data_IF_829372542236
#
_entry.id   IF_829372542236
#
_cell.length_a   1.000
_cell.length_b   1.000
_cell.length_c   1.000
_cell.angle_alpha   90.00
_cell.angle_beta   90.00
_cell.angle_gamma   90.00
#
_symmetry.space_group_name_H-M   'P 1'
#
loop_
_entity.id
_entity.type
_entity.pdbx_description
1 polymer ?
#
# COMPACT_ATOMS: atom_id res chain seq x y z
N UNK A 1 0.22 -6.57 19.18
CA UNK A 1 0.50 -7.91 19.85
C UNK A 1 1.93 -8.57 18.79
N UNK A 2 1.74 -8.87 17.59
CA UNK A 2 2.87 -9.37 16.95
C UNK A 2 4.25 -8.35 16.97
N UNK A 3 4.23 -7.20 17.37
CA UNK A 3 5.73 -6.74 17.36
C UNK A 3 6.05 -7.07 18.37
N UNK A 4 5.51 -6.82 19.55
CA UNK A 4 5.79 -7.45 20.63
C UNK A 4 6.12 -8.85 21.10
N UNK A 5 5.04 -9.67 20.62
CA UNK A 5 5.60 -11.16 20.74
C UNK A 5 7.09 -10.78 20.03
N UNK A 6 7.33 -10.61 18.65
CA UNK A 6 8.82 -10.76 18.00
C UNK A 6 10.02 -10.27 18.79
N UNK A 7 9.73 -8.82 19.60
CA UNK A 7 10.84 -8.09 20.39
C UNK A 7 11.36 -9.40 21.61
N UNK A 8 9.99 -10.02 22.10
CA UNK A 8 10.11 -10.78 23.18
C UNK A 8 10.79 -12.24 22.83
N UNK A 9 10.30 -12.35 21.85
CA UNK A 9 11.47 -13.89 21.16
C UNK A 9 12.60 -13.73 20.05
N UNK A 10 12.83 -12.61 19.64
CA UNK A 10 14.15 -12.04 19.26
C UNK A 10 15.31 -11.39 20.09
N UNK A 11 14.20 -11.15 21.39
CA UNK A 11 15.67 -10.62 22.54
C UNK A 11 15.44 -11.30 23.90
N UNK A 12 14.74 -11.91 23.85
CA UNK A 12 14.37 -12.57 25.58
C UNK A 12 12.96 -11.60 25.93
N UNK A 13 12.22 -12.59 26.89
CA UNK A 13 10.98 -12.67 26.89
C UNK A 13 10.93 -11.37 28.17
N UNK A 14 11.76 -10.60 29.06
CA UNK A 14 11.66 -9.84 30.06
C UNK A 14 11.45 -8.65 29.32
N UNK A 15 11.03 -7.44 29.52
CA UNK A 15 10.64 -5.87 29.51
C UNK A 15 12.31 -6.01 29.10
N UNK A 16 13.29 -5.88 30.39
CA UNK A 16 14.66 -5.98 30.60
C UNK A 16 15.51 -6.52 29.30
N UNK A 17 15.41 -7.27 29.02
CA UNK A 17 16.27 -7.74 27.12
C UNK A 17 15.45 -6.99 26.12
N UNK A 18 14.48 -5.97 26.11
CA UNK A 18 14.32 -4.98 25.28
C UNK A 18 14.28 -3.65 25.31
N UNK A 19 14.17 -3.04 26.78
CA UNK A 19 14.24 -1.83 26.75
C UNK A 19 15.67 -2.01 27.53
N UNK A 20 16.06 -0.49 27.56
CA UNK A 20 17.48 -0.15 27.87
C UNK A 20 17.97 0.30 29.60
N UNK A 21 16.81 0.77 29.80
CA UNK A 21 16.80 1.36 31.30
C UNK A 21 15.52 0.68 31.80
N UNK A 22 14.96 0.26 32.82
CA UNK A 22 13.66 0.35 33.38
C UNK A 22 14.08 0.84 35.59
N UNK A 23 13.82 2.06 35.37
CA UNK A 23 14.18 2.44 37.11
C UNK A 23 12.68 2.84 37.89
N UNK A 24 12.69 2.14 39.14
CA UNK A 24 11.29 2.22 39.59
C UNK A 24 10.86 3.19 40.48
N UNK A 25 10.16 4.24 40.32
CA UNK A 25 10.41 5.15 41.31
C UNK A 25 9.22 5.38 42.41
N UNK A 26 8.70 6.23 42.81
CA UNK A 26 7.53 6.23 44.05
C UNK A 26 6.93 6.23 43.39
N UNK A 27 6.18 6.70 42.11
CA UNK A 27 5.36 7.35 41.40
C UNK A 27 5.11 6.74 40.03
N UNK A 28 5.99 5.88 39.85
CA UNK A 28 5.75 4.65 38.57
C UNK A 28 7.92 4.22 37.99
N UNK A 29 7.64 4.50 36.68
CA UNK A 29 8.78 4.10 36.35
C UNK A 29 9.54 5.45 35.23
N UNK A 30 10.63 5.56 35.19
CA UNK A 30 11.42 5.53 34.30
C UNK A 30 11.94 5.10 33.54
N UNK A 31 11.86 5.04 32.22
CA UNK A 31 11.92 4.02 30.99
C UNK A 31 12.99 4.86 29.77
N UNK A 32 14.40 4.19 29.75
CA UNK A 32 15.43 4.60 28.93
C UNK A 32 15.04 3.10 27.55
N UNK A 33 15.11 3.79 26.38
CA UNK A 33 15.14 3.14 25.37
C UNK A 33 16.36 2.98 24.85
N UNK A 34 16.65 2.03 23.71
CA UNK A 34 17.77 1.57 22.96
C UNK A 34 18.12 2.85 21.94
N UNK A 35 16.91 3.61 21.82
CA UNK A 35 17.37 4.43 20.37
C UNK A 35 17.57 5.50 21.64
N UNK A 36 17.68 5.58 22.91
CA UNK A 36 17.84 6.99 23.50
C UNK A 36 16.68 7.78 23.80
N UNK A 37 15.52 7.42 23.46
CA UNK A 37 14.38 8.27 23.90
C UNK A 37 13.94 7.74 25.33
N UNK A 38 13.41 8.71 25.97
CA UNK A 38 13.20 8.76 27.64
C UNK A 38 12.38 9.40 28.42
N UNK A 39 11.44 8.40 28.98
CA UNK A 39 10.30 9.66 29.61
C UNK A 39 9.58 8.40 30.81
N UNK A 40 8.68 9.12 31.55
CA UNK A 40 8.22 8.75 32.72
C UNK A 40 6.68 7.73 32.38
N UNK A 41 6.43 7.14 32.96
CA UNK A 41 5.29 6.35 32.87
C UNK A 41 4.79 5.82 34.43
N UNK A 42 3.53 7.01 34.65
CA UNK A 42 3.17 6.34 36.44
C UNK A 42 2.40 5.50 36.51
N UNK A 43 2.46 4.76 37.84
CA UNK A 43 1.26 4.10 38.04
C UNK A 43 -0.11 3.69 37.48
N UNK A 44 -0.62 4.86 37.67
CA UNK A 44 -1.94 5.05 36.75
C UNK A 44 -2.27 4.70 35.11
N UNK A 45 -1.06 5.18 34.70
CA UNK A 45 -1.09 5.31 33.17
C UNK A 45 -0.48 3.59 32.80
N UNK A 46 0.28 2.75 33.67
CA UNK A 46 0.53 1.74 34.00
C UNK A 46 -0.45 0.67 33.75
N UNK A 47 -1.25 1.18 35.26
CA UNK A 47 -2.96 0.27 35.12
C UNK A 47 -3.52 0.64 33.99
N UNK A 48 -3.90 1.85 33.60
CA UNK A 48 -4.78 2.05 32.24
C UNK A 48 -4.39 1.44 31.14
N UNK A 49 -3.04 1.34 30.53
CA UNK A 49 -2.41 0.85 29.95
C UNK A 49 -2.63 -0.53 29.58
N UNK A 50 -2.45 -1.01 30.86
CA UNK A 50 -2.69 -2.74 31.17
C UNK A 50 -3.98 -3.37 31.06
N UNK A 51 -5.13 -2.28 31.47
CA UNK A 51 -6.70 -2.99 31.14
C UNK A 51 -7.03 -2.57 29.74
N UNK A 52 -6.53 -2.05 28.29
CA UNK A 52 -6.59 -1.75 27.35
C UNK A 52 -5.99 -3.06 26.67
N UNK A 53 -4.68 -3.56 27.21
CA UNK A 53 -3.83 -4.55 26.41
C UNK A 53 -4.85 -5.49 26.79
N UNK A 54 -5.79 -5.69 26.08
CA UNK A 54 -6.56 -7.81 25.09
C UNK A 54 -5.70 -9.00 25.60
N UNK A 55 -4.78 -8.97 25.69
CA UNK A 55 -4.13 -10.11 25.84
C UNK A 55 -4.26 -11.14 26.84
N UNK A 56 -3.87 -12.37 25.74
CA UNK A 56 -4.56 -13.80 26.76
C UNK A 56 -3.53 -15.14 26.12
N UNK A 57 -3.34 -15.33 27.12
CA UNK A 57 -2.28 -16.47 27.00
C UNK A 57 -2.64 -17.41 28.77
N UNK A 58 -1.41 -18.91 28.75
CA UNK A 58 -1.23 -19.31 29.52
C UNK A 58 -0.43 -19.14 30.39
N UNK A 59 0.40 -18.51 29.86
CA UNK A 59 1.38 -18.05 30.93
C UNK A 59 1.17 -16.95 31.37
N UNK A 60 1.05 -16.88 32.51
CA UNK A 60 0.52 -15.38 33.24
C UNK A 60 2.06 -14.47 33.24
N UNK A 61 2.92 -14.40 32.94
CA UNK A 61 4.30 -13.57 33.24
C UNK A 61 4.97 -13.47 31.50
N UNK A 62 4.51 -14.05 30.92
CA UNK A 62 4.59 -13.83 29.63
C UNK A 62 3.47 -12.32 29.26
N UNK A 63 2.38 -12.83 29.67
CA UNK A 63 1.51 -11.99 29.17
C UNK A 63 1.44 -10.38 29.82
N UNK A 64 1.66 -10.31 31.52
CA UNK A 64 2.60 -9.42 32.29
C UNK A 64 3.28 -8.92 31.59
N UNK A 65 4.39 -9.19 31.14
CA UNK A 65 5.61 -8.69 30.29
C UNK A 65 5.18 -7.65 29.04
N UNK A 66 4.65 -8.63 28.30
CA UNK A 66 4.00 -8.23 26.82
C UNK A 66 2.85 -7.07 27.37
N UNK A 67 2.28 -6.46 28.50
CA UNK A 67 0.94 -5.48 28.76
C UNK A 67 2.12 -4.59 29.21
N UNK A 68 3.49 -4.71 30.40
CA UNK A 68 3.91 -3.80 30.20
C UNK A 68 4.88 -3.28 29.01
N UNK A 69 4.99 -4.22 28.15
CA UNK A 69 5.51 -3.18 26.67
C UNK A 69 4.91 -2.56 25.92
N UNK A 70 3.31 -2.94 26.11
CA UNK A 70 2.28 -2.37 25.09
C UNK A 70 2.22 -0.71 25.88
N UNK A 71 2.16 -0.69 26.86
CA UNK A 71 2.16 0.37 28.35
C UNK A 71 3.35 1.14 27.32
N UNK A 72 4.44 1.05 27.97
CA UNK A 72 5.64 1.85 27.30
C UNK A 72 5.25 2.12 25.93
N UNK A 73 5.30 1.29 25.29
CA UNK A 73 5.12 1.40 23.58
C UNK A 73 4.22 2.52 23.07
N UNK A 74 3.05 2.91 23.81
CA UNK A 74 1.45 3.60 23.87
C UNK A 74 2.29 4.84 24.36
N UNK A 75 3.18 4.99 25.40
CA UNK A 75 3.36 5.93 26.23
C UNK A 75 4.24 6.86 25.41
N UNK A 76 5.33 6.09 25.23
CA UNK A 76 6.20 7.13 23.63
C UNK A 76 5.54 7.19 22.76
N UNK A 77 4.34 6.69 22.24
CA UNK A 77 3.86 7.44 21.44
C UNK A 77 2.99 8.25 21.48
N UNK A 78 2.44 8.82 22.45
CA UNK A 78 1.50 9.81 23.62
C UNK A 78 2.61 10.84 23.93
N UNK A 79 3.85 10.64 24.00
CA UNK A 79 5.13 11.83 24.62
C UNK A 79 5.04 12.40 22.88
N UNK A 80 5.22 11.50 21.93
CA UNK A 80 5.45 12.06 20.46
C UNK A 80 4.86 12.50 19.75
N UNK A 81 3.46 12.67 20.08
CA UNK A 81 2.42 13.68 19.60
C UNK A 81 2.59 14.74 20.64
N UNK A 82 2.88 14.97 22.00
CA UNK A 82 3.01 16.38 22.06
C UNK A 82 4.04 17.09 22.31
N UNK A 83 5.31 16.09 21.71
CA UNK A 83 6.45 17.07 20.84
C UNK A 83 6.18 17.62 19.57
N UNK A 84 5.52 16.76 18.71
CA UNK A 84 5.14 17.55 17.32
C UNK A 84 3.86 18.50 17.28
N UNK A 85 3.61 18.88 18.36
CA UNK A 85 2.26 19.82 18.36
C UNK A 85 2.01 20.91 17.03
N UNK A 86 2.96 21.54 16.56
CA UNK A 86 3.21 22.40 15.69
C UNK A 86 2.85 21.91 14.22
N UNK A 87 2.83 20.59 13.86
CA UNK A 87 2.86 19.74 12.49
C UNK A 87 0.72 19.50 12.80
N UNK A 88 0.15 19.41 13.47
CA UNK A 88 -1.22 19.03 13.47
C UNK A 88 -2.30 20.36 13.05
N UNK A 89 -2.48 20.13 12.48
CA UNK A 89 -3.21 21.27 11.56
C UNK A 89 -5.00 21.48 12.17
N UNK A 90 -5.47 22.85 12.00
CA UNK A 90 -7.06 22.68 13.17
C UNK A 90 -7.82 21.99 12.33
N UNK A 91 -8.40 20.76 13.49
CA UNK A 91 -9.60 19.88 12.87
C UNK A 91 -8.32 18.44 13.19
N UNK A 92 -7.07 18.17 13.30
CA UNK A 92 -7.20 16.42 13.80
C UNK A 92 -7.17 16.66 14.99
N UNK A 93 -8.05 15.76 15.70
CA UNK A 93 -8.33 14.80 16.96
C UNK A 93 -7.77 15.47 18.04
N UNK A 94 -8.83 16.71 18.99
CA UNK A 94 -8.27 16.43 20.50
C UNK A 94 -8.38 15.03 20.85
N UNK A 95 -8.37 13.93 20.24
CA UNK A 95 -8.94 12.84 20.77
C UNK A 95 -6.85 11.62 20.62
N UNK A 96 -5.48 13.07 20.61
CA UNK A 96 -4.63 12.65 20.34
C UNK A 96 -3.55 12.69 21.73
N UNK A 97 -4.32 13.96 22.22
CA UNK A 97 -3.77 14.56 23.43
C UNK A 97 -3.80 13.50 24.68
N UNK A 98 -4.57 12.89 24.96
CA UNK A 98 -5.32 12.54 25.69
C UNK A 98 -4.28 10.88 26.29
N UNK A 99 -3.78 10.60 26.83
CA UNK A 99 -3.30 9.24 27.14
C UNK A 99 -4.75 7.52 27.01
N UNK A 100 -5.18 7.80 27.49
CA UNK A 100 -6.73 7.31 27.55
C UNK A 100 -7.02 7.22 25.75
N UNK A 101 -7.21 8.36 25.28
CA UNK A 101 -7.09 8.44 23.63
C UNK A 101 -6.45 7.64 22.34
N UNK A 102 -4.72 8.01 23.10
CA UNK A 102 -3.89 7.16 22.35
C UNK A 102 -3.60 5.29 22.51
N UNK A 103 -4.51 4.97 23.83
CA UNK A 103 -4.56 3.43 24.03
C UNK A 103 -6.10 3.38 23.30
N UNK A 104 -7.12 4.06 23.08
CA UNK A 104 -8.33 3.77 22.49
C UNK A 104 -7.41 3.55 20.55
N UNK A 105 -7.35 4.57 20.56
CA UNK A 105 -6.44 4.63 18.86
C UNK A 105 -5.67 3.41 18.42
N UNK A 106 -5.01 2.37 19.71
CA UNK A 106 -4.31 1.34 19.35
C UNK A 106 -5.04 -0.23 19.11
N UNK A 107 -6.70 0.44 19.31
CA UNK A 107 -7.61 -1.14 18.59
C UNK A 107 -7.42 -0.77 17.33
N UNK A 108 -7.33 0.33 16.35
CA UNK A 108 -7.24 0.32 15.09
C UNK A 108 -5.93 -0.32 14.40
N UNK A 109 -5.11 -0.71 15.32
CA UNK A 109 -3.81 -1.60 15.10
C UNK A 109 -2.32 -0.84 14.56
N UNK A 110 -1.62 -1.15 15.17
CA UNK A 110 -0.41 -0.48 14.69
C UNK A 110 0.60 -1.61 13.92
N UNK A 111 1.39 -0.99 12.86
CA UNK A 111 2.18 -1.76 12.13
C UNK A 111 3.39 -2.25 12.78
N UNK A 112 3.49 -3.78 11.98
CA UNK A 112 4.68 -4.49 12.92
C UNK A 112 5.78 -3.42 12.96
N UNK A 113 6.48 -3.07 12.14
CA UNK A 113 7.81 -2.11 12.24
C UNK A 113 7.46 -0.47 12.96
N UNK A 114 6.27 0.56 12.73
CA UNK A 114 6.03 1.30 13.76
C UNK A 114 5.84 0.77 14.82
N UNK A 115 5.32 -0.46 15.53
CA UNK A 115 5.17 -1.02 16.85
C UNK A 115 6.95 -1.30 17.10
N UNK A 116 7.71 -1.76 16.56
CA UNK A 116 9.34 -2.35 16.98
C UNK A 116 9.84 -0.40 17.52
N UNK A 117 9.65 0.28 16.32
CA UNK A 117 10.39 1.97 16.30
C UNK A 117 9.69 2.11 17.60
N UNK A 118 8.58 2.39 18.39
CA UNK A 118 7.93 2.31 19.18
C UNK A 118 8.71 2.24 20.50
N UNK A 119 9.69 0.90 20.41
CA UNK A 119 10.00 -0.08 21.29
C UNK A 119 11.66 0.63 21.19
N UNK A 120 11.66 1.42 20.28
CA UNK A 120 13.35 1.95 20.34
C UNK A 120 14.19 0.96 19.60
N UNK A 121 13.43 -0.06 18.85
CA UNK A 121 14.49 -1.34 18.53
C UNK A 121 14.86 -0.37 16.85
N UNK A 122 14.68 0.45 16.77
CA UNK A 122 14.82 0.86 14.91
C UNK A 122 16.55 0.56 14.63
N UNK A 123 17.14 0.92 15.48
CA UNK A 123 18.83 0.54 15.28
C UNK A 123 19.11 -1.27 15.05
N UNK A 124 18.01 -1.82 15.66
CA UNK A 124 18.08 -2.88 15.56
C UNK A 124 17.19 -4.18 14.37
N UNK A 125 16.84 -3.08 13.59
CA UNK A 125 15.86 -4.16 12.42
C UNK A 125 16.67 -4.43 11.74
N UNK A 126 16.99 -5.78 11.13
CA UNK A 126 17.27 -6.45 9.82
C UNK A 126 16.41 -6.68 8.59
N UNK A 127 16.11 -5.90 7.39
CA UNK A 127 15.16 -5.84 6.64
C UNK A 127 15.36 -7.60 5.78
N UNK A 128 14.43 -8.23 5.68
CA UNK A 128 14.57 -9.56 4.94
C UNK A 128 12.95 -9.84 4.06
N UNK A 129 13.72 -11.04 3.23
CA UNK A 129 12.09 -11.13 2.90
C UNK A 129 11.49 -12.45 4.22
N UNK A 130 10.60 -12.86 3.82
CA UNK A 130 9.38 -13.25 5.05
C UNK A 130 10.23 -15.13 4.42
N UNK A 131 10.05 -15.42 3.48
CA UNK A 131 10.89 -16.58 2.91
C UNK A 131 12.53 -16.71 3.78
N UNK A 132 13.22 -15.72 4.01
CA UNK A 132 14.44 -15.39 4.35
C UNK A 132 14.50 -15.56 6.42
N UNK A 133 13.38 -15.20 6.38
CA UNK A 133 13.31 -15.91 8.18
C UNK A 133 13.83 -16.83 9.24
N UNK A 134 13.63 -17.94 8.23
CA UNK A 134 14.37 -19.14 8.55
C UNK A 134 13.59 -19.59 9.99
N UNK A 135 14.21 -19.65 11.00
CA UNK A 135 14.05 -19.87 12.35
C UNK A 135 13.67 -18.39 13.42
N UNK A 136 14.16 -17.28 12.58
CA UNK A 136 14.12 -15.97 13.47
C UNK A 136 12.73 -16.12 13.16
N UNK A 137 11.89 -14.78 14.26
CA UNK A 137 10.88 -14.22 14.68
C UNK A 137 11.19 -12.89 13.83
N UNK A 138 9.64 -12.80 12.91
CA UNK A 138 9.77 -11.47 11.80
C UNK A 138 8.31 -10.58 12.18
N UNK A 139 8.72 -9.28 11.73
CA UNK A 139 7.14 -8.76 11.84
C UNK A 139 6.92 -7.95 10.18
N UNK A 140 5.97 -7.89 9.50
CA UNK A 140 5.87 -7.72 8.20
C UNK A 140 6.12 -6.16 8.28
N UNK A 141 6.55 -5.07 7.28
CA UNK A 141 7.87 -4.13 7.04
C UNK A 141 6.70 -3.16 6.52
N UNK A 142 5.72 -3.79 5.75
CA UNK A 142 4.58 -3.08 5.14
C UNK A 142 3.12 -2.93 5.95
N UNK A 143 2.36 -2.21 5.07
CA UNK A 143 0.72 -1.64 5.94
C UNK A 143 -0.42 -2.42 5.40
N UNK A 144 0.08 -3.33 4.76
CA UNK A 144 -1.31 -4.15 4.21
C UNK A 144 -2.01 -4.41 5.08
N UNK A 145 -3.06 -4.07 5.14
CA UNK A 145 -4.50 -4.69 6.24
C UNK A 145 -4.26 -5.85 7.20
N UNK A 146 -4.08 -6.59 6.00
CA UNK A 146 -4.25 -8.25 6.42
C UNK A 146 -3.07 -8.86 7.02
N UNK A 147 -1.80 -8.24 6.67
CA UNK A 147 -0.68 -9.21 7.27
C UNK A 147 0.06 -7.54 7.82
N UNK A 148 -0.23 -7.03 8.26
CA UNK A 148 0.06 -5.32 8.95
C UNK A 148 0.37 -5.66 10.50
N UNK A 149 -0.47 -7.11 11.40
CA UNK A 149 -0.79 -7.62 12.75
C UNK A 149 -0.42 -8.95 12.83
N UNK A 150 0.54 -9.63 11.51
CA UNK A 150 1.57 -10.91 12.06
C UNK A 150 2.49 -10.56 12.12
N UNK A 151 2.76 -12.43 12.52
CA UNK A 151 4.03 -12.25 12.99
C UNK A 151 4.77 -13.97 12.39
N UNK A 152 5.91 -13.76 11.56
CA UNK A 152 6.65 -14.59 10.92
C UNK A 152 7.34 -15.28 11.63
N UNK A 153 7.41 -16.66 11.23
CA UNK A 153 8.52 -17.57 11.45
C UNK A 153 8.32 -18.69 11.17
N UNK A 154 8.90 -19.36 10.73
CA UNK A 154 9.28 -20.61 10.32
C UNK A 154 8.99 -21.01 9.20
N UNK A 155 8.43 -19.76 8.25
CA UNK A 155 7.88 -20.22 6.95
C UNK A 155 6.05 -19.62 7.62
N UNK A 156 5.67 -19.66 8.57
CA UNK A 156 4.33 -19.40 8.91
C UNK A 156 3.91 -17.83 9.80
N UNK A 157 2.75 -17.47 9.28
CA UNK A 157 2.30 -16.19 9.21
C UNK A 157 1.15 -16.79 10.98
N UNK A 158 1.14 -16.10 12.13
CA UNK A 158 0.58 -16.14 13.42
C UNK A 158 -0.32 -14.58 13.14
N UNK A 159 -1.59 -15.05 12.52
CA UNK A 159 -1.87 -13.52 13.40
C UNK A 159 -3.59 -13.93 14.18
N UNK A 160 -3.42 -12.94 15.39
CA UNK A 160 -4.35 -13.37 16.06
C UNK A 160 -5.01 -14.82 16.63
N UNK A 161 -3.52 -16.41 16.27
CA UNK A 161 -3.59 -17.11 16.93
C UNK A 161 -3.73 -18.24 15.99
N UNK A 162 -4.18 -17.52 14.65
CA UNK A 162 -4.42 -18.24 13.77
C UNK A 162 -2.82 -17.85 12.74
N UNK A 163 -2.65 -19.88 12.47
CA UNK A 163 -1.11 -20.06 11.84
C UNK A 163 -1.77 -19.85 10.33
N UNK A 164 -1.45 -19.65 9.14
CA UNK A 164 -1.35 -20.01 7.78
C UNK A 164 0.44 -20.00 7.00
N UNK A 165 0.97 -20.63 5.84
CA UNK A 165 1.91 -20.29 5.76
C UNK A 165 2.02 -19.00 4.95
N UNK A 166 3.67 -18.54 5.86
CA UNK A 166 3.63 -16.98 5.07
C UNK A 166 3.26 -16.69 3.91
N UNK A 167 3.11 -15.76 3.08
CA UNK A 167 3.59 -15.64 1.57
C UNK A 167 5.07 -14.99 1.53
N UNK A 168 5.54 -15.66 0.62
CA UNK A 168 7.52 -15.72 0.44
C UNK A 168 7.56 -14.44 0.15
N UNK A 169 7.02 -13.37 -0.01
CA UNK A 169 7.40 -11.97 -0.74
C UNK A 169 7.41 -10.99 0.19
N UNK A 170 7.19 -11.40 1.38
CA UNK A 170 6.29 -10.29 2.78
C UNK A 170 7.56 -9.43 2.67
N UNK A 171 8.05 -8.11 2.30
CA UNK A 171 9.30 -7.51 3.59
C UNK A 171 8.96 -7.83 4.91
N UNK A 172 10.06 -7.80 5.93
CA UNK A 172 9.92 -8.33 7.28
C UNK A 172 10.67 -7.98 8.10
N UNK A 173 10.83 -7.43 9.38
CA UNK A 173 11.87 -6.69 10.19
C UNK A 173 12.16 -8.21 10.72
N UNK A 174 13.33 -8.58 11.10
CA UNK A 174 13.83 -9.25 11.98
C UNK A 174 14.08 -8.42 13.02
N UNK A 175 14.13 -8.51 14.56
CA UNK A 175 15.06 -8.10 15.30
C UNK A 175 16.05 -8.66 15.99
N UNK A 176 17.18 -8.04 15.55
CA UNK A 176 18.16 -8.56 16.55
C UNK A 176 19.30 -8.05 17.25
N UNK A 177 19.60 -8.89 17.82
CA UNK A 177 20.11 -8.79 19.73
C UNK A 177 21.19 -7.64 19.76
N UNK A 178 22.18 -7.08 18.82
CA UNK A 178 22.75 -5.88 18.48
C UNK A 178 22.24 -5.50 17.22
N UNK A 179 22.47 -3.89 16.95
CA UNK A 179 23.09 -3.53 15.70
C UNK A 179 23.76 -4.14 14.90
N UNK A 180 23.31 -4.32 13.53
CA UNK A 180 24.03 -5.61 12.18
C UNK A 180 25.44 -3.53 12.30
N UNK A 181 26.83 -4.46 12.19
CA UNK A 181 27.81 -3.81 12.34
C UNK A 181 28.40 -3.15 11.06
N UNK A 182 27.60 -3.16 9.86
CA UNK A 182 27.55 -2.82 8.42
C UNK A 182 25.89 -2.59 8.47
N UNK A 183 25.83 -1.30 7.61
CA UNK A 183 24.45 -1.48 6.78
C UNK A 183 23.68 -2.47 6.40
N UNK A 184 23.16 -3.01 6.13
CA UNK A 184 22.28 -4.14 5.58
C UNK A 184 22.66 -3.97 4.08
N UNK A 185 23.19 -4.65 3.53
CA UNK A 185 22.79 -4.32 1.30
C UNK A 185 21.80 -4.02 1.52
N UNK A 186 21.27 -2.97 0.68
CA UNK A 186 20.17 -2.83 0.26
C UNK A 186 19.53 -4.00 -0.19
N UNK A 187 18.32 -4.70 -0.11
CA UNK A 187 17.69 -5.91 0.03
C UNK A 187 17.79 -6.06 -1.58
N UNK A 188 18.78 -7.14 -2.53
CA UNK A 188 18.93 -7.13 -3.96
C UNK A 188 17.28 -7.39 -4.26
N UNK A 189 16.86 -6.34 -4.81
CA UNK A 189 15.61 -6.55 -5.82
C UNK A 189 15.91 -7.50 -6.53
N UNK A 190 15.23 -8.72 -6.58
CA UNK A 190 14.94 -9.88 -7.34
C UNK A 190 14.36 -8.78 -8.66
N UNK A 191 15.58 -9.09 -9.62
CA UNK A 191 15.18 -8.13 -11.28
C UNK A 191 14.80 -6.86 -11.13
N UNK A 192 15.86 -6.27 -10.14
CA UNK A 192 16.72 -4.90 -10.68
C UNK A 192 17.48 -5.07 -11.83
N UNK A 193 16.97 -5.14 -13.42
CA UNK A 193 17.47 -4.85 -14.09
C UNK A 193 18.17 -3.50 -14.41
N UNK A 194 19.11 -3.55 -14.76
CA UNK A 194 19.62 -1.99 -14.91
C UNK A 194 19.05 -1.59 -16.21
N UNK A 195 18.43 -0.23 -16.66
CA UNK A 195 17.60 -0.42 -17.81
C UNK A 195 18.79 -0.59 -19.13
N UNK A 196 18.26 -1.78 -19.37
CA UNK A 196 18.48 -2.12 -20.79
C UNK A 196 17.97 -0.85 -21.68
N UNK A 197 19.31 -0.30 -22.43
CA UNK A 197 18.55 -0.18 -23.59
C UNK A 197 17.82 -1.15 -24.58
N UNK A 198 16.82 -1.17 -24.56
CA UNK A 198 16.17 -2.63 -24.89
C UNK A 198 16.50 -1.64 -26.63
N UNK A 199 17.49 -2.62 -27.46
CA UNK A 199 17.51 -2.45 -28.90
C UNK A 199 16.45 -2.17 -29.40
N UNK A 200 16.32 -1.28 -30.80
CA UNK A 200 15.19 -1.06 -31.52
C UNK A 200 15.15 -2.26 -31.93
N UNK A 201 14.87 -3.65 -31.51
CA UNK A 201 14.10 -4.69 -32.05
C UNK A 201 13.68 -4.78 -33.91
N UNK A 202 13.91 -5.01 -34.81
CA UNK A 202 13.15 -4.66 -35.96
C UNK A 202 11.86 -5.45 -35.78
N UNK A 203 10.65 -4.16 -35.84
CA UNK A 203 9.22 -4.58 -35.86
C UNK A 203 8.96 -5.72 -36.65
N UNK A 204 8.95 -6.82 -36.04
CA UNK A 204 8.46 -8.41 -37.06
C UNK A 204 7.03 -8.47 -37.27
N UNK A 205 6.87 -8.14 -38.63
CA UNK A 205 4.78 -7.73 -38.81
C UNK A 205 3.97 -9.40 -38.25
N UNK A 206 3.93 -9.59 -37.43
CA UNK A 206 3.34 -10.01 -36.86
C UNK A 206 2.18 -9.61 -36.08
N UNK A 207 1.56 -9.21 -36.60
CA UNK A 207 0.25 -7.92 -35.61
C UNK A 207 -0.52 -8.78 -35.08
N UNK A 208 -0.58 -10.04 -34.49
CA UNK A 208 -1.25 -10.69 -33.24
C UNK A 208 -0.51 -10.30 -31.96
N UNK A 209 -1.52 -9.40 -31.62
CA UNK A 209 -1.81 -9.07 -29.92
C UNK A 209 -2.52 -9.94 -29.31
N UNK A 210 -2.40 -11.28 -28.91
CA UNK A 210 -3.41 -12.22 -28.55
C UNK A 210 -4.43 -11.87 -27.45
N UNK A 211 -3.48 -11.06 -26.03
CA UNK A 211 -4.69 -10.84 -25.13
C UNK A 211 -5.12 -9.29 -25.40
N UNK A 212 -4.77 -8.65 -26.55
CA UNK A 212 -5.84 -7.55 -26.82
C UNK A 212 -6.83 -7.68 -27.60
N UNK A 213 -7.77 -6.67 -27.59
CA UNK A 213 -9.35 -6.73 -28.56
C UNK A 213 -8.47 -6.99 -30.12
N UNK A 214 -9.74 -6.26 -30.78
CA UNK A 214 -9.14 -6.04 -32.22
C UNK A 214 -9.30 -4.53 -32.41
N UNK A 215 -9.95 -3.83 -31.79
CA UNK A 215 -9.74 -2.43 -31.44
C UNK A 215 -8.60 -1.62 -31.95
N UNK A 216 -8.40 -0.72 -32.31
CA UNK A 216 -7.13 -0.10 -32.99
C UNK A 216 -7.53 0.81 -33.42
N UNK A 217 -6.29 2.17 -33.88
CA UNK A 217 -6.14 3.63 -34.68
C UNK A 217 -7.19 4.54 -33.57
N UNK A 218 -7.18 4.64 -32.79
CA UNK A 218 -8.16 5.24 -31.93
C UNK A 218 -9.65 5.47 -32.08
N UNK A 219 -10.18 4.14 -32.02
CA UNK A 219 -11.28 3.87 -31.81
C UNK A 219 -11.79 3.17 -30.41
N UNK A 220 -13.09 4.06 -30.54
CA UNK A 220 -13.30 4.97 -29.14
C UNK A 220 -14.28 3.30 -28.58
N UNK A 221 -14.15 3.32 -27.14
CA UNK A 221 -15.33 2.18 -26.53
C UNK A 221 -16.70 2.63 -27.17
N UNK A 222 -17.86 1.39 -27.03
CA UNK A 222 -18.68 1.75 -27.28
C UNK A 222 -19.42 2.25 -25.92
N UNK A 223 -18.95 1.65 -24.76
CA UNK A 223 -19.64 2.47 -23.36
C UNK A 223 -18.57 3.02 -22.80
N UNK A 224 -17.77 4.14 -22.95
CA UNK A 224 -16.25 4.36 -21.97
C UNK A 224 -16.91 4.52 -20.49
N UNK A 225 -18.11 5.12 -20.11
CA UNK A 225 -18.38 5.31 -18.88
C UNK A 225 -18.97 3.94 -18.27
N UNK A 226 -19.54 3.18 -18.73
CA UNK A 226 -20.63 1.96 -18.16
C UNK A 226 -20.26 0.34 -18.46
N UNK A 227 -18.97 1.08 -19.85
CA UNK A 227 -18.58 -0.74 -20.39
C UNK A 227 -18.21 -1.47 -19.59
N UNK A 228 -16.73 -0.83 -18.27
CA UNK A 228 -16.72 -1.79 -17.19
C UNK A 228 -16.60 -1.33 -16.07
N UNK A 229 -16.85 -1.69 -14.97
CA UNK A 229 -16.55 -1.22 -13.69
C UNK A 229 -16.18 -2.19 -12.53
N UNK A 230 -16.51 -1.78 -11.28
CA UNK A 230 -16.09 -2.68 -10.38
C UNK A 230 -16.83 -3.07 -9.58
N UNK A 231 -16.88 -4.51 -9.03
CA UNK A 231 -18.12 -4.87 -8.19
C UNK A 231 -17.08 -4.13 -6.67
N UNK A 232 -18.43 -3.69 -5.46
CA UNK A 232 -17.78 -3.05 -4.47
C UNK A 232 -18.32 -3.81 -3.85
N UNK A 233 -18.21 -4.92 -3.06
CA UNK A 233 -18.56 -5.47 -1.74
C UNK A 233 -18.41 -4.58 -0.56
N UNK A 234 -19.75 -4.44 0.13
CA UNK A 234 -19.34 -3.60 0.93
C UNK A 234 -18.26 -3.92 1.89
N UNK A 235 -17.81 -2.78 2.53
CA UNK A 235 -16.66 -2.69 3.18
C UNK A 235 -15.32 -3.17 2.95
N UNK A 236 -14.46 -2.49 2.50
CA UNK A 236 -12.58 -2.72 3.10
C UNK A 236 -12.19 -3.69 1.99
N UNK A 237 -12.35 -4.46 0.97
CA UNK A 237 -11.57 -4.91 0.13
C UNK A 237 -10.95 -4.05 -1.34
N UNK A 238 -9.55 -4.17 -1.27
CA UNK A 238 -8.95 -3.67 -2.66
C UNK A 238 -9.71 -2.57 -3.24
N UNK A 239 -9.33 -1.41 -3.42
CA UNK A 239 -10.14 -0.47 -4.12
C UNK A 239 -9.71 0.07 -5.44
N UNK A 240 -9.78 -0.55 -6.61
CA UNK A 240 -9.60 -1.01 -8.09
C UNK A 240 -10.56 -0.13 -8.84
N UNK A 241 -11.57 0.67 -8.19
CA UNK A 241 -12.52 2.04 -8.70
C UNK A 241 -11.81 2.77 -9.07
N UNK A 242 -10.58 3.29 -8.43
CA UNK A 242 -9.85 4.93 -8.91
C UNK A 242 -9.17 4.29 -10.41
N UNK A 243 -8.56 2.85 -10.49
CA UNK A 243 -7.44 2.24 -11.51
C UNK A 243 -8.76 2.48 -12.89
N UNK A 244 -9.72 1.43 -12.08
CA UNK A 244 -10.97 1.65 -13.37
C UNK A 244 -11.33 3.28 -14.70
N UNK A 245 -11.58 3.43 -13.46
CA UNK A 245 -12.00 5.29 -13.77
C UNK A 245 -10.66 6.01 -14.22
N UNK A 246 -9.69 5.75 -14.21
CA UNK A 246 -8.38 6.45 -15.11
C UNK A 246 -8.46 5.77 -16.18
N UNK A 247 -8.51 4.18 -16.10
CA UNK A 247 -8.52 3.51 -17.61
C UNK A 247 -9.39 3.82 -18.60
N UNK A 248 -10.69 4.44 -17.98
CA UNK A 248 -11.71 5.01 -18.50
C UNK A 248 -11.75 6.07 -19.41
N UNK A 249 -10.77 6.94 -18.71
CA UNK A 249 -10.15 8.72 -19.31
C UNK A 249 -9.35 8.00 -19.93
N UNK A 250 -8.42 7.25 -19.93
CA UNK A 250 -7.38 7.13 -21.10
C UNK A 250 -8.18 6.58 -21.89
N UNK A 251 -9.04 5.74 -21.86
CA UNK A 251 -9.77 5.07 -23.38
C UNK A 251 -10.77 5.95 -24.01
N UNK A 252 -11.10 6.85 -23.22
CA UNK A 252 -11.74 8.18 -23.85
C UNK A 252 -10.86 8.92 -24.78
N UNK A 253 -9.88 9.15 -23.87
CA UNK A 253 -8.78 10.47 -24.54
C UNK A 253 -8.59 9.77 -26.18
N UNK A 254 -7.25 8.71 -25.64
CA UNK A 254 -6.45 8.02 -26.60
C UNK A 254 -7.42 7.26 -27.47
N UNK A 255 -8.20 6.25 -27.06
CA UNK A 255 -8.70 5.01 -27.85
C UNK A 255 -8.88 3.96 -26.53
N UNK A 256 -9.82 3.13 -27.27
CA UNK A 256 -9.90 1.96 -26.42
C UNK A 256 -8.66 0.86 -26.52
N UNK A 257 -8.04 0.42 -27.40
CA UNK A 257 -7.16 0.04 -27.33
C UNK A 257 -5.52 -0.01 -26.28
N UNK A 258 -4.94 -0.54 -25.75
CA UNK A 258 -3.68 -0.73 -25.22
C UNK A 258 -2.81 0.24 -26.16
N UNK A 259 -2.70 -0.20 -26.95
CA UNK A 259 -1.89 0.64 -28.37
C UNK A 259 -2.15 1.57 -29.07
N UNK A 260 -3.63 2.94 -27.99
CA UNK A 260 -3.40 3.82 -28.61
C UNK A 260 -3.46 4.51 -26.91
N UNK A 261 -3.27 3.95 -26.25
CA UNK A 261 -3.40 4.52 -24.50
C UNK A 261 -1.86 4.56 -24.41
N UNK A 262 -0.87 3.60 -24.37
CA UNK A 262 0.22 3.49 -24.11
C UNK A 262 1.14 4.25 -25.48
N UNK A 263 2.54 4.18 -26.04
CA UNK A 263 3.08 4.62 -27.01
C UNK A 263 3.45 4.21 -28.08
N UNK A 264 3.99 2.68 -27.25
CA UNK A 264 4.49 1.47 -28.15
C UNK A 264 3.99 0.56 -27.35
N UNK A 265 3.12 -1.03 -27.94
CA UNK A 265 3.34 -2.01 -27.67
C UNK A 265 3.41 -2.92 -28.31
N UNK A 266 4.58 -3.79 -28.46
CA UNK A 266 4.99 -5.04 -29.05
C UNK A 266 4.73 -6.76 -28.80
N UNK A 267 4.50 -7.38 -29.24
CA UNK A 267 4.28 -9.04 -28.35
C UNK A 267 6.10 -9.54 -29.05
N UNK A 268 6.66 -9.98 -28.17
CA UNK A 268 8.06 -10.55 -29.02
C UNK A 268 8.08 -11.65 -27.86
N UNK A 269 8.80 -13.37 -28.10
CA UNK A 269 9.12 -13.96 -27.41
C UNK A 269 8.15 -14.39 -26.27
N UNK A 270 6.61 -14.62 -26.29
CA UNK A 270 6.04 -14.87 -25.42
C UNK A 270 5.58 -13.39 -24.49
N UNK A 271 6.17 -12.45 -24.51
CA UNK A 271 5.57 -11.25 -23.65
C UNK A 271 5.50 -9.98 -24.26
N UNK A 272 4.91 -9.58 -23.71
CA UNK A 272 4.83 -7.89 -24.42
C UNK A 272 6.26 -6.70 -23.69
N UNK A 273 6.41 -6.21 -24.59
CA UNK A 273 6.95 -5.02 -24.53
C UNK A 273 6.48 -3.77 -24.56
N UNK A 274 6.24 -2.66 -23.88
CA UNK A 274 5.21 -1.67 -23.41
C UNK A 274 5.87 -0.42 -22.87
N UNK A 275 5.63 0.66 -23.61
CA UNK A 275 6.20 1.96 -23.56
C UNK A 275 5.13 2.64 -23.26
N UNK A 276 5.31 3.60 -22.56
CA UNK A 276 4.42 4.89 -21.49
C UNK A 276 4.69 5.77 -22.01
N UNK A 277 3.64 6.95 -21.68
CA UNK A 277 3.96 7.86 -22.79
C UNK A 277 4.97 8.92 -22.10
N UNK A 278 5.80 8.79 -21.04
CA UNK A 278 6.68 9.34 -20.71
C UNK A 278 8.38 8.47 -20.90
N UNK A 279 7.73 7.40 -21.71
CA UNK A 279 8.95 6.69 -22.21
C UNK A 279 9.51 5.47 -21.49
N UNK A 280 8.92 5.49 -20.24
CA UNK A 280 9.23 4.12 -19.37
C UNK A 280 8.86 3.18 -19.92
N UNK A 281 9.63 2.01 -19.91
CA UNK A 281 9.27 1.03 -20.59
C UNK A 281 8.84 -0.44 -19.43
N UNK A 282 7.97 -1.21 -19.58
CA UNK A 282 8.17 -2.52 -19.02
C UNK A 282 7.96 -3.67 -20.23
N UNK A 283 8.25 -4.92 -19.40
CA UNK A 283 7.98 -6.36 -20.08
C UNK A 283 7.23 -6.79 -19.46
N UNK A 284 5.75 -7.07 -19.86
CA UNK A 284 4.66 -7.82 -18.92
C UNK A 284 4.46 -9.42 -19.68
N UNK A 285 4.72 -10.35 -18.36
CA UNK A 285 4.45 -11.47 -19.17
C UNK A 285 2.66 -11.81 -19.51
N UNK A 286 2.27 -12.59 -20.00
CA UNK A 286 0.87 -13.45 -20.27
C UNK A 286 0.17 -13.62 -18.92
N UNK A 287 1.27 -14.50 -17.65
CA UNK A 287 0.61 -14.37 -16.61
C UNK A 287 0.50 -13.21 -15.63
N UNK A 288 1.13 -12.25 -16.06
CA UNK A 288 1.48 -11.22 -15.19
C UNK A 288 -0.11 -10.14 -15.62
N UNK A 289 -0.40 -10.46 -16.71
CA UNK A 289 -1.84 -10.05 -17.14
C UNK A 289 -2.99 -11.13 -16.97
N UNK A 290 -2.71 -12.05 -16.81
CA UNK A 290 -3.91 -13.51 -16.08
C UNK A 290 -4.29 -12.45 -15.25
N UNK A 291 -3.03 -12.59 -13.62
CA UNK A 291 -3.01 -12.29 -12.48
C UNK A 291 -3.49 -11.16 -12.41
N UNK A 292 -3.36 -10.46 -13.29
CA UNK A 292 -3.85 -8.53 -13.19
C UNK A 292 -5.61 -8.77 -13.41
N UNK A 293 -6.21 -9.64 -14.25
CA UNK A 293 -7.34 -9.62 -13.85
C UNK A 293 -8.03 -10.55 -13.14
N UNK A 294 -7.67 -11.34 -12.93
CA UNK A 294 -8.23 -11.82 -11.02
C UNK A 294 -8.34 -11.36 -10.23
N UNK A 295 -7.76 -10.24 -9.98
CA UNK A 295 -7.35 -9.49 -9.45
C UNK A 295 -8.01 -7.77 -9.42
N UNK A 296 -8.26 -7.50 -10.73
CA UNK A 296 -8.77 -5.80 -10.58
C UNK A 296 -10.44 -6.04 -10.86
N UNK A 297 -11.16 -7.28 -10.61
CA UNK A 297 -12.35 -7.40 -10.29
C UNK A 297 -13.16 -6.45 -11.41
N UNK A 298 -12.47 -6.26 -12.84
CA UNK A 298 -13.46 -5.62 -13.48
C UNK A 298 -14.09 -6.83 -14.04
N UNK A 299 -15.51 -5.85 -14.24
CA UNK A 299 -16.80 -6.45 -14.67
C UNK A 299 -17.64 -5.15 -16.09
N UNK A 300 -18.36 -6.42 -16.80
CA UNK A 300 -18.56 -5.26 -18.16
C UNK A 300 -19.17 -6.12 -19.13
N UNK A 301 -19.93 -6.17 -19.58
CA UNK A 301 -20.45 -7.01 -20.81
C UNK A 301 -19.56 -7.20 -22.33
N UNK A 302 -18.77 -6.02 -22.30
CA UNK A 302 -17.74 -6.29 -23.77
C UNK A 302 -16.56 -7.18 -22.83
N UNK A 303 -16.18 -8.41 -23.33
CA UNK A 303 -15.18 -9.02 -23.67
C UNK A 303 -13.85 -8.27 -23.89
N UNK A 304 -13.81 -7.69 -25.13
CA UNK A 304 -12.62 -6.98 -25.52
C UNK A 304 -12.07 -5.85 -24.96
N UNK A 305 -13.43 -4.82 -24.48
CA UNK A 305 -12.60 -4.06 -23.63
C UNK A 305 -12.24 -4.19 -22.15
N UNK A 306 -12.69 -5.29 -21.59
CA UNK A 306 -12.26 -5.93 -20.01
C UNK A 306 -10.76 -6.41 -20.63
N UNK A 307 -10.40 -7.07 -21.83
CA UNK A 307 -8.97 -7.54 -22.08
C UNK A 307 -8.37 -6.60 -22.35
N UNK A 308 -8.84 -5.00 -22.78
CA UNK A 308 -8.28 -4.10 -23.26
C UNK A 308 -7.49 -3.17 -21.72
N UNK A 309 -8.95 -3.45 -21.09
CA UNK A 309 -8.61 -3.00 -19.55
C UNK A 309 -7.48 -3.04 -18.34
N UNK A 310 -7.69 -4.71 -18.65
CA UNK A 310 -6.79 -5.61 -17.81
C UNK A 310 -5.69 -5.75 -18.17
N UNK A 311 -5.20 -5.62 -19.14
CA UNK A 311 -3.78 -5.14 -19.97
C UNK A 311 -2.98 -3.84 -19.17
N UNK A 312 -4.11 -2.93 -19.62
CA UNK A 312 -3.78 -1.46 -19.03
C UNK A 312 -3.51 -2.08 -17.56
N UNK A 313 -4.34 -2.02 -17.13
CA UNK A 313 -4.26 -2.38 -15.10
C UNK A 313 -2.60 -3.36 -15.22
N UNK A 314 -2.03 -4.54 -15.92
CA UNK A 314 -1.16 -5.31 -15.87
C UNK A 314 -0.10 -4.46 -15.58
N UNK A 315 0.14 -3.50 -17.42
CA UNK A 315 1.52 -2.79 -17.15
C UNK A 315 1.38 -1.99 -16.35
N UNK A 316 0.35 -0.96 -15.77
CA UNK A 316 0.62 -0.22 -14.27
C UNK A 316 1.34 -0.62 -13.38
N UNK A 317 0.60 -2.40 -12.71
CA UNK A 317 1.35 -2.78 -11.70
C UNK A 317 2.57 -3.06 -12.37
N UNK A 318 2.89 -3.77 -13.29
CA UNK A 318 4.57 -4.06 -13.48
C UNK A 318 5.48 -2.64 -13.44
N UNK A 319 4.64 -1.34 -13.81
CA UNK A 319 5.66 -0.09 -13.88
C UNK A 319 5.19 0.32 -12.21
N UNK A 320 4.51 0.20 -11.60
CA UNK A 320 4.63 0.42 -9.74
C UNK A 320 5.55 -1.32 -9.38
N UNK A 321 5.75 -2.06 -9.85
CA UNK A 321 6.48 -2.96 -9.48
C UNK A 321 7.83 -2.50 -9.70
N UNK A 322 8.16 -1.91 -10.68
CA UNK A 322 9.92 -1.59 -10.83
C UNK A 322 10.29 -0.28 -10.71
N UNK A 323 9.40 0.71 -10.68
CA UNK A 323 9.43 1.86 -9.61
C UNK A 323 8.06 2.50 -8.98
N UNK A 324 8.39 1.91 -7.91
CA UNK A 324 7.60 1.82 -6.52
C UNK A 324 7.80 3.05 -6.07
N UNK A 325 6.87 4.24 -5.73
CA UNK A 325 6.34 5.70 -5.02
C UNK A 325 7.12 5.65 -3.80
N UNK A 326 7.03 4.34 -3.29
CA UNK A 326 8.18 4.27 -2.00
C UNK A 326 9.26 2.61 -2.05
N UNK A 327 10.21 3.40 -1.75
CA UNK A 327 11.09 1.84 -2.13
C UNK A 327 10.51 0.31 -1.40
N UNK A 328 9.53 0.28 -0.89
CA UNK A 328 8.88 -0.78 -0.25
C UNK A 328 7.62 -1.87 -0.99
N UNK A 329 7.63 -1.60 -2.28
CA UNK A 329 6.27 -2.15 -3.09
C UNK A 329 6.72 -2.79 -3.99
N UNK A 330 7.68 -3.41 -4.36
CA UNK A 330 8.31 -3.52 -5.90
C UNK A 330 9.21 -4.86 -6.09
N UNK A 331 8.39 -5.64 -5.70
CA UNK A 331 9.62 -7.34 -5.29
C UNK A 331 9.14 -8.51 -5.83
N UNK A 332 7.44 -8.36 -6.71
CA UNK A 332 7.23 -9.65 -7.59
C UNK A 332 5.82 -8.41 -8.03
N UNK A 333 5.60 -8.81 -8.99
CA UNK A 333 4.05 -8.52 -9.77
C UNK A 333 2.83 -8.38 -8.97
N UNK A 334 2.83 -9.55 -7.90
CA UNK A 334 1.91 -10.30 -7.19
C UNK A 334 1.64 -8.93 -6.09
N UNK A 335 2.82 -8.81 -5.63
CA UNK A 335 3.29 -7.78 -4.26
C UNK A 335 2.90 -6.55 -4.71
N UNK A 336 3.02 -5.84 -5.69
CA UNK A 336 3.51 -4.67 -6.19
C UNK A 336 1.37 -4.40 -6.78
N UNK A 337 0.60 -5.80 -7.06
CA UNK A 337 -0.67 -5.67 -7.35
C UNK A 337 -1.54 -5.67 -5.80
N UNK A 338 -0.80 -6.33 -5.00
CA UNK A 338 -2.23 -6.35 -3.81
C UNK A 338 -1.52 -5.10 -3.20
N UNK A 339 -0.55 -4.16 -2.68
CA UNK A 339 0.14 -3.17 -2.55
C UNK A 339 0.02 -2.27 -3.09
N UNK A 340 -0.71 -1.95 -4.34
CA UNK A 340 -1.69 -0.55 -5.34
C UNK A 340 -2.59 -0.68 -4.73
N UNK A 341 -3.56 -1.45 -4.67
CA UNK A 341 -5.18 -1.54 -4.40
C UNK A 341 -5.78 -0.54 -3.01
N UNK A 342 -4.72 -0.22 -2.22
CA UNK A 342 -4.56 0.30 -0.94
C UNK A 342 -4.07 1.80 -1.08
N UNK A 343 -4.84 2.97 -0.75
CA UNK A 343 -4.53 4.02 -0.51
C UNK A 343 -3.76 5.36 -1.41
N UNK A 344 -4.34 4.40 -2.76
CA UNK A 344 -3.79 5.09 -3.98
C UNK A 344 -4.58 7.02 -4.46
N UNK A 345 -4.23 8.27 -4.80
CA UNK A 345 -5.14 9.07 -5.39
C UNK A 345 -4.90 8.88 -6.52
N UNK A 346 -5.92 9.49 -7.11
CA UNK A 346 -6.32 9.76 -8.67
C UNK A 346 -5.05 9.95 -9.30
N UNK A 347 -4.48 11.41 -8.73
CA UNK A 347 -2.96 11.82 -8.90
C UNK A 347 -1.89 10.83 -9.18
N UNK A 348 -1.75 9.94 -8.58
CA UNK A 348 -0.57 9.07 -8.04
C UNK A 348 -0.80 7.94 -9.24
N UNK A 349 -2.30 7.78 -10.08
CA UNK A 349 -2.56 6.64 -10.47
C UNK A 349 -2.36 7.65 -11.76
N UNK A 350 -2.67 8.30 -12.29
CA UNK A 350 -2.20 9.14 -14.05
C UNK A 350 -0.92 9.48 -13.56
N UNK A 351 -0.54 9.66 -12.78
CA UNK A 351 1.18 9.71 -12.64
C UNK A 351 2.08 8.37 -13.05
N UNK A 352 1.44 7.43 -12.74
CA UNK A 352 2.02 6.10 -12.47
C UNK A 352 1.39 5.60 -13.95
N UNK A 353 0.65 6.15 -14.67
CA UNK A 353 0.48 5.58 -16.17
C UNK A 353 1.16 6.27 -17.35
N UNK A 354 2.15 7.59 -16.91
CA UNK A 354 3.28 7.82 -17.47
C UNK A 354 2.83 9.01 -18.43
N UNK A 355 1.15 9.96 -17.68
CA UNK A 355 0.56 10.83 -18.58
C UNK A 355 1.04 12.53 -17.49
N UNK A 356 1.44 12.19 -16.96
CA UNK A 356 2.33 13.25 -16.10
C UNK A 356 1.99 14.77 -16.86
N UNK A 357 2.80 14.99 -18.02
CA UNK A 357 2.56 16.25 -18.81
C UNK A 357 1.40 16.62 -18.98
N UNK A 358 0.58 15.56 -19.53
CA UNK A 358 -1.11 15.89 -20.30
C UNK A 358 -2.07 15.65 -19.19
N UNK A 359 -1.88 15.99 -17.96
CA UNK A 359 -2.53 15.97 -16.55
C UNK A 359 -3.32 17.83 -16.51
N UNK A 360 -4.02 17.62 -16.72
CA UNK A 360 -4.84 19.74 -16.44
C UNK A 360 -5.69 19.49 -15.18
N UNK A 361 -5.54 20.10 -14.13
CA UNK A 361 -6.36 20.70 -12.94
C UNK A 361 -7.38 21.12 -13.15
N UNK A 362 -8.42 20.94 -13.10
CA UNK A 362 -9.30 21.95 -13.08
C UNK A 362 -10.44 21.81 -11.84
N UNK A 363 -10.75 23.31 -11.73
CA UNK A 363 -11.18 23.99 -10.65
C UNK A 363 -12.51 23.75 -10.77
N UNK A 364 -12.99 23.64 -11.03
CA UNK A 364 -14.11 22.99 -11.46
C UNK A 364 -14.84 22.48 -12.30
N UNK A 365 -15.88 21.34 -12.10
CA UNK A 365 -15.77 20.12 -13.31
C UNK A 365 -16.72 20.47 -14.17
N UNK A 366 -17.73 21.46 -13.93
CA UNK A 366 -18.99 21.48 -14.80
C UNK A 366 -18.04 23.04 -15.24
N UNK A 367 -17.51 23.49 -15.68
CA UNK A 367 -16.70 24.54 -16.06
C UNK A 367 -15.44 23.98 -17.72
N UNK A 368 -15.24 23.21 -17.33
CA UNK A 368 -14.24 21.90 -18.07
C UNK A 368 -15.52 21.78 -19.84
N UNK A 369 -14.42 21.59 -20.61
CA UNK A 369 -15.09 20.54 -21.91
C UNK A 369 -14.48 19.22 -22.17
N UNK A 370 -15.58 18.14 -21.84
CA UNK A 370 -15.54 16.78 -21.70
C UNK A 370 -15.28 15.83 -20.27
N UNK A 371 -14.51 14.74 -20.49
CA UNK A 371 -14.58 14.01 -19.06
C UNK A 371 -13.76 14.79 -17.84
N UNK A 372 -13.80 14.74 -16.60
CA UNK A 372 -12.93 15.05 -15.50
C UNK A 372 -13.10 14.05 -14.86
N UNK A 373 -12.30 13.75 -14.03
CA UNK A 373 -11.66 12.70 -13.19
C UNK A 373 -11.85 13.09 -11.71
N UNK A 374 -12.44 13.38 -10.79
CA UNK A 374 -13.13 13.74 -9.81
C UNK A 374 -11.88 13.05 -8.48
N UNK A 375 -11.77 14.44 -7.85
CA UNK A 375 -10.89 14.29 -6.52
C UNK A 375 -11.81 14.43 -5.10
N UNK A 376 -11.11 14.37 -4.03
CA UNK A 376 -11.86 14.55 -2.82
C UNK A 376 -12.88 13.91 -2.64
N UNK A 377 -14.16 14.17 -2.01
CA UNK A 377 -15.46 13.80 -1.58
C UNK A 377 -15.96 12.59 -2.81
N UNK A 378 -15.45 13.31 -3.64
CA UNK A 378 -16.12 12.07 -5.30
C UNK A 378 -14.85 11.87 -5.73
N UNK A 379 -13.61 10.90 -5.12
CA UNK A 379 -12.15 10.87 -5.71
C UNK A 379 -12.93 9.22 -6.55
N UNK A 380 -12.39 9.20 -7.87
CA UNK A 380 -12.71 7.78 -8.35
C UNK A 380 -13.70 7.56 -8.85
N UNK A 381 -14.51 9.06 -9.59
CA UNK A 381 -15.46 9.23 -10.28
C UNK A 381 -15.46 10.32 -11.65
N UNK A 382 -16.35 10.09 -12.65
CA UNK A 382 -15.82 10.72 -13.84
C UNK A 382 -17.09 11.41 -14.03
N UNK A 383 -16.91 13.10 -14.51
CA UNK A 383 -18.19 13.77 -14.52
C UNK A 383 -17.44 13.96 -15.94
N UNK A 384 -18.83 14.24 -16.42
CA UNK A 384 -19.47 14.88 -18.46
C UNK A 384 -20.99 15.43 -18.28
N UNK A 385 -20.65 16.82 -18.37
CA UNK A 385 -21.55 17.71 -18.76
C UNK A 385 -22.92 17.22 -17.97
N UNK A 386 -22.88 17.53 -16.17
CA UNK A 386 -24.00 17.48 -14.84
C UNK A 386 -24.22 16.22 -14.91
N UNK A 387 -23.75 15.20 -15.11
CA UNK A 387 -23.61 13.99 -14.72
C UNK A 387 -22.03 13.25 -14.50
N UNK A 388 -22.65 12.62 -12.90
CA UNK A 388 -21.20 12.13 -12.51
C UNK A 388 -21.09 10.19 -12.61
N UNK A 389 -20.42 9.47 -13.27
CA UNK A 389 -20.51 8.41 -13.18
C UNK A 389 -19.50 7.52 -11.91
N UNK A 390 -20.37 7.08 -11.23
CA UNK A 390 -18.91 6.12 -10.56
C UNK A 390 -20.09 4.76 -10.16
N UNK A 391 -19.19 3.75 -10.00
CA UNK A 391 -19.11 2.63 -9.63
C UNK A 391 -20.64 2.11 -10.58
N UNK A 392 -20.33 2.21 -11.63
CA UNK A 392 -21.22 1.62 -13.24
C UNK A 392 -22.58 2.13 -12.65
N UNK A 393 -22.73 3.52 -12.04
CA UNK A 393 -23.97 3.94 -12.26
C UNK A 393 -23.95 5.39 -11.87
N UNK A 394 -24.85 5.87 -12.92
CA UNK A 394 -25.19 7.92 -13.07
C UNK A 394 -25.96 7.75 -11.86
N UNK A 395 -25.35 9.26 -11.56
CA UNK A 395 -25.91 10.02 -10.15
C UNK A 395 -25.79 11.50 -10.98
N UNK A 396 -26.91 12.50 -10.68
CA UNK A 396 -26.91 13.89 -10.75
C UNK A 396 -25.88 14.29 -10.51
N UNK A 397 -25.19 15.14 -11.17
CA UNK A 397 -24.15 15.64 -10.79
C UNK A 397 -24.07 17.64 -10.83
N UNK A 398 -24.51 17.90 -9.40
CA UNK A 398 -24.48 19.56 -9.76
C UNK A 398 -23.27 20.03 -9.20
N UNK A 399 -23.33 20.94 -10.69
CA UNK A 399 -21.92 21.40 -11.23
C UNK A 399 -21.29 22.43 -10.05
N UNK A 400 -22.55 22.87 -8.68
CA UNK A 400 -21.70 24.04 -7.69
C UNK A 400 -21.18 23.17 -6.72
N UNK A 401 -21.72 21.43 -6.76
CA UNK A 401 -20.72 20.20 -5.55
C UNK A 401 -19.81 20.23 -5.97
N UNK A 402 -19.24 19.68 -7.68
CA UNK A 402 -18.41 19.18 -7.88
C UNK A 402 -17.50 19.87 -8.28
N UNK A 403 -16.53 19.99 -6.93
CA UNK A 403 -15.76 21.10 -7.18
C UNK A 403 -14.31 21.30 -7.77
N UNK A 404 -13.52 19.89 -7.77
CA UNK A 404 -12.09 19.87 -8.50
C UNK A 404 -11.91 18.56 -9.30
N UNK A 405 -11.35 18.73 -9.99
CA UNK A 405 -10.73 16.92 -10.60
C UNK A 405 -9.36 17.29 -11.37
N UNK A 406 -9.29 16.08 -12.56
CA UNK A 406 -8.18 15.72 -13.48
C UNK A 406 -8.74 15.37 -14.48
N UNK A 407 -8.38 16.29 -15.88
CA UNK A 407 -8.79 16.35 -17.35
C UNK A 407 -7.27 16.08 -18.18
N UNK A 408 -7.18 15.11 -19.14
CA UNK A 408 -5.80 15.02 -20.34
C UNK A 408 -6.01 16.12 -21.43
N UNK A 409 -5.17 16.45 -21.31
CA UNK A 409 -4.75 17.67 -22.34
C UNK A 409 -5.15 17.04 -23.88
#
# INVERSE_FOLDING_TARGET
>A
MSAIKAAMSGLGQSPLSILDEIAPTASGFNIGMKDGFKFHITHEELKLAMSYAKFAGHDEGMVNDARFLFAVMNKRKHVEYQIDAYKLGYRVDLKKHDFGAVLKSADEGIGGHKALELLGLGAQLQHVWSQDVGTQVAVPAIKQFSFKRGMITNGFMDNYGSKAPAPKWIESFIVLKSPPATLPPALEQPGRTQMAVIPDMPSAANDELPDLSSRRHGQKPNDPLLGFYTNRPHMHEAETSVHADVIKLLMSRYGQSPTDVFSKVTFAGNDYHVTFRDGFTVKLSREEIELAEEHSQFLGADDGLLKDANFIFAAYIKRQQLQPPIPSFGLSFAAALEGNLNGRTVKNVLEGMGVTRSINYVKRAGDAEGLVLMIGGNSGGLFNQGTLVKEGRYYPGDENAQRHGYQLA
#
